data_IF_455303599880
#
_entry.id   IF_455303599880
#
_cell.length_a   1.000
_cell.length_b   1.000
_cell.length_c   1.000
_cell.angle_alpha   90.00
_cell.angle_beta   90.00
_cell.angle_gamma   90.00
#
_symmetry.space_group_name_H-M   'P 1'
#
loop_
_entity.id
_entity.type
_entity.pdbx_description
1 polymer ?
#
# COMPACT_ATOMS: atom_id res chain seq x y z
N UNK A 1 32.62 70.41 9.83
CA UNK A 1 31.85 70.23 9.02
C UNK A 1 32.91 68.73 8.44
N UNK A 2 31.96 67.40 7.98
CA UNK A 2 32.98 66.41 7.78
C UNK A 2 33.59 65.81 8.34
N UNK A 3 33.45 64.40 8.97
CA UNK A 3 34.13 62.89 8.32
C UNK A 3 32.93 61.95 8.81
N UNK A 4 32.40 61.31 7.36
CA UNK A 4 31.57 60.11 7.47
C UNK A 4 32.53 59.04 7.23
N UNK A 5 32.83 58.47 8.34
CA UNK A 5 32.92 57.34 7.89
C UNK A 5 32.10 56.30 7.64
N UNK A 6 32.22 55.54 6.09
CA UNK A 6 31.41 54.68 6.02
C UNK A 6 31.78 53.00 5.74
N UNK A 7 30.93 52.47 6.62
CA UNK A 7 31.21 51.35 7.14
C UNK A 7 30.72 50.12 6.28
N UNK A 8 31.22 49.86 5.19
CA UNK A 8 30.24 48.93 4.18
C UNK A 8 29.98 47.61 4.93
N UNK A 9 28.89 47.55 5.32
CA UNK A 9 28.42 46.41 6.28
C UNK A 9 28.01 44.87 5.01
N UNK A 10 28.98 43.58 4.33
CA UNK A 10 28.68 42.75 3.58
C UNK A 10 27.40 41.80 4.32
N UNK A 11 26.81 42.42 4.28
CA UNK A 11 25.70 41.35 4.16
C UNK A 11 25.83 39.96 3.18
N UNK A 12 26.37 39.02 3.98
CA UNK A 12 26.52 37.47 4.01
C UNK A 12 24.75 37.35 3.50
N UNK A 13 24.29 37.00 2.49
CA UNK A 13 22.95 36.43 2.20
C UNK A 13 23.48 35.42 1.82
N UNK A 14 22.86 34.11 2.73
CA UNK A 14 22.87 33.15 2.76
C UNK A 14 21.77 32.70 1.61
N UNK A 15 21.97 32.40 0.36
CA UNK A 15 20.73 32.24 -0.39
C UNK A 15 20.39 30.87 0.85
N UNK A 16 19.24 31.14 1.60
CA UNK A 16 17.82 30.00 1.76
C UNK A 16 17.63 29.02 0.02
N UNK A 17 18.18 28.11 0.27
CA UNK A 17 17.95 27.51 -1.55
C UNK A 17 16.41 27.33 -1.32
N UNK A 18 15.36 27.76 -2.02
CA UNK A 18 13.86 27.27 -1.75
C UNK A 18 14.19 25.88 -1.89
N UNK A 19 13.64 25.38 -0.65
CA UNK A 19 13.55 23.92 -0.62
C UNK A 19 11.94 23.36 -0.96
N UNK A 20 12.57 22.71 -2.34
CA UNK A 20 10.84 22.64 -3.31
C UNK A 20 10.39 21.39 -2.38
N UNK A 21 9.38 21.52 -2.54
CA UNK A 21 8.89 20.45 -1.74
C UNK A 21 8.28 19.13 -3.08
N UNK A 22 7.99 18.14 -3.03
CA UNK A 22 7.80 17.17 -3.45
C UNK A 22 6.39 16.37 -3.14
N UNK A 23 5.77 16.52 -4.50
CA UNK A 23 4.55 16.23 -3.90
C UNK A 23 3.87 14.59 -4.54
N UNK A 24 3.28 14.02 -3.44
CA UNK A 24 2.53 12.22 -3.87
C UNK A 24 1.25 12.38 -3.49
N UNK A 25 0.50 11.70 -4.36
CA UNK A 25 -0.87 11.23 -4.11
C UNK A 25 -1.10 9.61 -4.62
N UNK A 26 -1.34 8.82 -3.42
CA UNK A 26 -2.35 7.10 -4.26
C UNK A 26 -2.70 6.76 -2.67
N UNK A 27 -1.93 5.35 -2.34
CA UNK A 27 -2.60 4.92 -1.89
C UNK A 27 -2.37 4.88 -0.21
N UNK A 28 -3.56 4.66 0.28
CA UNK A 28 -3.63 4.64 1.82
C UNK A 28 -3.09 3.12 2.59
N UNK A 29 -2.86 2.10 2.13
CA UNK A 29 -2.19 1.58 2.81
C UNK A 29 -0.84 1.45 3.45
N UNK A 30 0.28 2.13 2.49
CA UNK A 30 1.49 2.58 3.00
C UNK A 30 1.20 3.75 3.81
N UNK A 31 0.07 4.26 4.00
CA UNK A 31 0.27 6.48 4.49
C UNK A 31 0.52 5.98 5.88
N UNK A 32 0.68 5.22 6.59
CA UNK A 32 1.31 5.44 8.30
C UNK A 32 2.62 5.23 7.54
N UNK A 33 2.85 4.79 7.05
CA UNK A 33 4.69 4.51 6.75
C UNK A 33 5.13 5.76 6.33
N UNK A 34 4.67 6.05 5.16
CA UNK A 34 5.12 7.07 4.45
C UNK A 34 4.99 8.46 4.96
N UNK A 35 3.96 8.90 5.68
CA UNK A 35 3.89 9.83 6.61
C UNK A 35 4.98 9.58 7.53
N UNK A 36 5.14 8.42 8.18
CA UNK A 36 6.43 8.99 9.10
C UNK A 36 7.77 8.49 8.06
N UNK A 37 7.95 8.14 7.43
CA UNK A 37 9.40 8.01 6.77
C UNK A 37 9.77 9.62 6.27
N UNK A 38 8.41 10.54 5.51
CA UNK A 38 8.52 12.00 4.83
C UNK A 38 8.74 12.88 5.85
N UNK A 39 7.95 12.21 7.51
CA UNK A 39 8.08 13.41 8.54
C UNK A 39 9.92 13.57 8.87
N UNK A 40 10.42 12.17 9.02
CA UNK A 40 11.68 11.73 9.29
C UNK A 40 12.68 12.78 8.11
N UNK A 41 12.36 12.54 7.12
CA UNK A 41 12.81 13.27 5.73
C UNK A 41 13.24 14.24 6.11
N UNK A 42 12.20 15.24 6.47
CA UNK A 42 12.41 16.55 6.58
C UNK A 42 13.14 17.08 7.59
N UNK A 43 12.89 16.34 8.71
CA UNK A 43 14.02 16.48 9.67
C UNK A 43 15.19 16.42 8.93
N UNK A 44 15.66 15.15 8.52
CA UNK A 44 17.16 15.03 7.80
C UNK A 44 17.55 16.10 6.52
N UNK A 45 16.78 16.58 5.78
CA UNK A 45 17.29 17.24 4.73
C UNK A 45 16.68 18.73 4.62
N UNK A 46 15.31 18.72 5.65
CA UNK A 46 14.79 20.14 5.09
C UNK A 46 13.51 20.30 3.75
N UNK A 47 13.71 18.92 3.36
CA UNK A 47 12.71 18.65 2.03
C UNK A 47 11.47 18.62 2.82
N UNK A 48 10.29 19.36 2.09
CA UNK A 48 8.87 18.89 2.46
C UNK A 48 8.01 17.99 1.46
N UNK A 49 7.43 16.40 1.92
CA UNK A 49 6.81 16.06 1.15
C UNK A 49 5.64 16.12 1.57
N UNK A 50 5.13 16.68 0.78
CA UNK A 50 3.31 16.76 0.88
C UNK A 50 2.66 15.26 -0.05
N UNK A 51 2.00 14.41 0.36
CA UNK A 51 1.29 13.17 0.32
C UNK A 51 -0.29 13.02 0.32
N UNK A 52 -1.16 12.75 -0.56
CA UNK A 52 -1.93 12.73 -0.38
C UNK A 52 -2.56 11.17 -0.29
N UNK A 53 -3.62 10.64 0.67
CA UNK A 53 -4.24 9.46 0.53
C UNK A 53 -5.17 9.46 0.17
N UNK A 54 -5.37 8.96 -1.48
CA UNK A 54 -6.38 9.13 -1.88
C UNK A 54 -6.88 7.57 -2.56
N UNK A 55 -6.61 6.67 -2.80
CA UNK A 55 -6.01 4.93 -3.07
C UNK A 55 -5.23 5.48 -4.16
N UNK A 56 -5.04 4.19 -4.54
CA UNK A 56 -3.75 3.77 -5.37
C UNK A 56 -4.40 3.91 -7.28
N UNK A 57 -5.54 3.78 -7.42
CA UNK A 57 -6.29 4.24 -8.40
C UNK A 57 -6.29 5.81 -9.18
N UNK A 58 -6.65 6.96 -7.83
CA UNK A 58 -6.40 7.71 -8.08
C UNK A 58 -4.66 8.69 -8.14
N UNK A 59 -4.45 7.63 -7.27
CA UNK A 59 -2.50 7.84 -7.35
C UNK A 59 -2.17 7.84 -8.95
N UNK A 60 -2.54 6.56 -9.23
CA UNK A 60 -2.63 6.34 -10.87
C UNK A 60 -2.58 6.79 -11.87
N UNK A 61 -3.94 7.55 -11.37
CA UNK A 61 -4.67 8.57 -12.25
C UNK A 61 -3.41 10.11 -12.37
N UNK A 62 -3.52 10.12 -11.46
CA UNK A 62 -2.73 11.59 -10.82
C UNK A 62 -1.32 11.93 -11.78
N UNK A 63 -0.62 10.65 -11.68
CA UNK A 63 0.97 10.28 -12.44
C UNK A 63 0.60 10.41 -13.44
N UNK A 64 -0.65 9.69 -14.01
CA UNK A 64 -0.42 9.48 -15.82
C UNK A 64 -0.96 11.24 -16.16
N UNK A 65 -1.75 11.94 -15.38
CA UNK A 65 -2.16 13.29 -15.63
C UNK A 65 -0.85 14.25 -15.80
N UNK A 66 0.11 13.85 -15.05
CA UNK A 66 1.39 14.37 -14.38
C UNK A 66 0.99 15.87 -13.45
N UNK A 67 0.46 15.31 -12.42
CA UNK A 67 -0.44 16.50 -11.30
C UNK A 67 0.40 16.02 -10.04
N UNK A 68 1.48 15.18 -10.22
CA UNK A 68 2.12 14.83 -8.92
C UNK A 68 3.41 14.30 -9.73
N UNK A 69 4.34 14.53 -8.57
CA UNK A 69 5.70 14.10 -8.79
C UNK A 69 5.76 12.79 -8.59
N UNK A 70 5.15 11.53 -7.76
CA UNK A 70 4.78 10.01 -8.00
C UNK A 70 3.43 9.93 -7.47
N UNK A 71 3.39 9.05 -7.72
CA UNK A 71 2.08 8.02 -7.38
C UNK A 71 2.45 6.83 -6.21
N UNK A 72 1.77 6.72 -4.75
CA UNK A 72 1.54 5.01 -4.44
C UNK A 72 0.81 4.39 -4.69
N UNK A 73 0.53 3.21 -4.62
CA UNK A 73 0.56 1.98 -5.16
C UNK A 73 0.56 0.64 -4.74
N UNK A 74 -0.33 -0.11 -4.20
CA UNK A 74 -0.21 -1.59 -3.90
C UNK A 74 -0.28 -2.67 -4.70
N UNK A 75 -0.73 -1.83 -6.15
CA UNK A 75 -0.47 -2.45 -7.34
C UNK A 75 -0.19 -2.20 -7.97
N UNK A 76 1.23 -2.88 -8.98
CA UNK A 76 1.57 -1.85 -10.17
C UNK A 76 0.57 -2.14 -11.40
N UNK A 77 0.97 -0.70 -11.93
CA UNK A 77 0.04 -0.49 -13.31
C UNK A 77 0.17 -1.67 -14.00
N UNK A 78 -0.99 -2.31 -15.27
CA UNK A 78 -1.07 -2.64 -15.60
C UNK A 78 -0.60 -2.42 -17.29
N UNK A 79 0.21 -3.22 -18.07
CA UNK A 79 0.26 -2.89 -19.79
C UNK A 79 -0.84 -1.95 -19.95
N UNK A 80 -1.39 -1.83 -20.13
CA UNK A 80 -2.68 -1.55 -20.80
C UNK A 80 -2.76 0.51 -20.05
N UNK A 81 -2.63 0.15 -18.64
CA UNK A 81 -2.74 2.07 -18.13
C UNK A 81 -1.41 2.14 -17.80
N UNK A 82 0.15 1.84 -18.50
CA UNK A 82 1.26 1.82 -18.81
C UNK A 82 1.26 2.76 -19.75
N UNK A 83 0.53 1.96 -21.23
CA UNK A 83 0.31 2.55 -22.54
C UNK A 83 -0.35 4.60 -23.01
N UNK A 84 -1.22 4.26 -21.92
CA UNK A 84 -2.20 5.48 -21.49
C UNK A 84 -1.79 6.49 -21.19
N UNK A 85 -0.45 6.17 -20.38
CA UNK A 85 0.73 7.20 -19.80
C UNK A 85 1.83 7.96 -20.86
N UNK A 86 1.73 9.58 -21.02
CA UNK A 86 2.43 10.06 -22.16
C UNK A 86 3.84 9.70 -22.31
N UNK A 87 4.75 9.08 -21.43
CA UNK A 87 6.24 8.67 -21.29
C UNK A 87 6.27 7.94 -20.32
N UNK A 88 7.22 7.04 -20.42
CA UNK A 88 7.19 5.62 -19.59
C UNK A 88 7.52 6.15 -18.04
N UNK A 89 6.74 5.18 -17.38
CA UNK A 89 6.65 5.11 -15.81
C UNK A 89 7.92 4.41 -15.77
N UNK A 90 7.81 4.10 -14.11
CA UNK A 90 8.89 3.34 -13.29
C UNK A 90 7.72 2.97 -12.46
N UNK A 91 8.58 1.69 -11.75
CA UNK A 91 7.61 1.43 -10.18
C UNK A 91 8.97 1.01 -9.46
N UNK A 92 8.92 1.42 -8.44
CA UNK A 92 9.91 0.75 -7.35
C UNK A 92 9.09 0.27 -6.21
N UNK A 93 9.29 -0.84 -5.40
CA UNK A 93 8.79 -1.55 -3.99
C UNK A 93 9.14 -0.32 -3.20
N UNK A 94 8.14 -0.23 -1.83
CA UNK A 94 8.89 0.58 -0.90
C UNK A 94 9.10 -0.30 0.48
N UNK A 95 8.02 -1.20 0.80
CA UNK A 95 7.60 -2.10 1.55
C UNK A 95 7.00 -3.60 0.82
N UNK A 96 6.82 -4.33 2.18
CA UNK A 96 5.74 -5.47 1.64
C UNK A 96 5.05 -5.47 3.11
N UNK A 97 3.36 -5.03 2.97
CA UNK A 97 2.45 -5.55 4.25
C UNK A 97 1.38 -6.49 4.07
N UNK A 98 0.09 -6.65 5.06
CA UNK A 98 -0.53 -7.50 4.30
C UNK A 98 -2.20 -7.10 4.67
N UNK A 99 -2.75 -7.87 3.94
CA UNK A 99 -4.45 -7.46 4.28
C UNK A 99 -4.98 -8.29 5.01
N UNK A 100 -5.70 -8.04 6.18
CA UNK A 100 -6.28 -8.70 7.27
C UNK A 100 -7.58 -8.41 6.77
N UNK A 101 -8.27 -9.90 7.24
CA UNK A 101 -9.90 -9.74 7.40
C UNK A 101 -9.97 -9.58 9.17
N UNK A 102 -10.20 -7.74 9.36
CA UNK A 102 -10.90 -7.34 10.27
C UNK A 102 -12.14 -7.59 10.50
N UNK A 103 -12.38 -7.74 12.12
CA UNK A 103 -13.92 -7.95 12.17
C UNK A 103 -14.42 -7.31 13.22
N UNK A 104 -15.62 -7.14 13.52
CA UNK A 104 -16.31 -7.02 15.38
C UNK A 104 -17.36 -7.95 15.72
N UNK A 105 -17.12 -8.50 16.22
CA UNK A 105 -17.37 -9.88 17.05
C UNK A 105 -17.45 -9.68 18.57
N UNK A 106 -18.70 -8.88 19.21
CA UNK A 106 -18.57 -8.86 20.75
C UNK A 106 -18.38 -9.96 21.63
N UNK A 107 -18.02 -10.09 22.69
CA UNK A 107 -17.87 -11.50 22.97
C UNK A 107 -16.69 -12.94 22.53
N UNK A 108 -16.31 -12.39 21.33
CA UNK A 108 -15.44 -13.21 20.65
C UNK A 108 -13.80 -12.89 20.96
N UNK A 109 -13.22 -14.10 21.88
CA UNK A 109 -12.02 -13.43 21.74
C UNK A 109 -10.75 -14.47 21.27
N UNK A 110 -11.63 -15.55 20.85
CA UNK A 110 -10.27 -16.09 19.56
C UNK A 110 -10.50 -15.90 18.60
N UNK A 111 -8.97 -15.25 18.04
CA UNK A 111 -8.91 -14.89 16.53
C UNK A 111 -9.32 -16.33 15.38
N UNK A 112 -10.71 -15.89 14.77
CA UNK A 112 -11.31 -16.70 13.63
C UNK A 112 -10.39 -17.42 13.00
N UNK A 113 -10.74 -18.44 12.07
CA UNK A 113 -9.81 -18.76 11.00
C UNK A 113 -10.42 -18.81 9.92
N UNK A 114 -10.13 -18.40 8.74
CA UNK A 114 -10.75 -17.77 7.59
C UNK A 114 -9.88 -18.59 6.34
N UNK A 115 -10.61 -19.52 5.50
CA UNK A 115 -9.95 -20.07 3.93
C UNK A 115 -10.46 -18.86 3.25
N UNK A 116 -9.74 -18.82 2.22
CA UNK A 116 -10.22 -18.32 0.89
C UNK A 116 -11.26 -18.58 0.13
N UNK A 117 -11.95 -19.73 0.51
CA UNK A 117 -13.37 -19.45 -0.42
C UNK A 117 -14.52 -19.16 0.76
N UNK A 118 -14.20 -19.14 2.47
CA UNK A 118 -14.96 -18.93 3.29
C UNK A 118 -14.99 -16.95 3.06
N UNK A 119 -14.06 -16.68 2.88
CA UNK A 119 -13.84 -15.33 2.40
C UNK A 119 -14.87 -15.28 1.19
N UNK A 120 -14.74 -15.54 0.27
CA UNK A 120 -15.13 -15.13 -0.95
C UNK A 120 -16.73 -15.53 -0.93
N UNK A 121 -17.15 -16.31 0.13
CA UNK A 121 -18.59 -16.39 0.04
C UNK A 121 -19.51 -15.70 0.82
N UNK A 122 -18.73 -14.89 2.11
CA UNK A 122 -18.54 -13.88 2.78
C UNK A 122 -19.03 -12.56 1.65
N UNK A 123 -17.83 -12.45 0.61
CA UNK A 123 -18.40 -11.21 -0.01
C UNK A 123 -18.83 -11.37 -1.46
N UNK A 124 -19.29 -12.46 -1.90
CA UNK A 124 -20.46 -12.92 -2.54
C UNK A 124 -21.90 -13.00 -1.78
N UNK A 125 -21.95 -12.59 -0.73
CA UNK A 125 -23.03 -12.62 0.22
C UNK A 125 -23.89 -13.95 0.26
N UNK A 126 -23.39 -14.69 0.19
CA UNK A 126 -23.72 -16.35 0.65
C UNK A 126 -23.57 -16.88 1.49
N UNK A 127 -22.45 -16.45 2.15
CA UNK A 127 -22.65 -16.46 4.11
C UNK A 127 -23.00 -15.10 4.87
N UNK A 128 -24.28 -15.13 5.22
CA UNK A 128 -24.61 -14.18 5.69
C UNK A 128 -24.72 -13.46 7.40
N UNK A 129 -24.36 -14.77 7.64
CA UNK A 129 -24.83 -14.75 9.96
C UNK A 129 -23.39 -15.50 10.28
N UNK A 130 -22.70 -15.08 11.31
CA UNK A 130 -21.06 -15.26 11.92
C UNK A 130 -21.49 -17.32 11.68
N UNK A 131 -22.66 -17.45 12.44
CA UNK A 131 -22.74 -18.46 13.32
C UNK A 131 -22.68 -19.82 12.02
N UNK A 132 -22.64 -19.01 10.88
CA UNK A 132 -22.55 -20.38 9.46
C UNK A 132 -21.97 -21.60 9.74
N UNK A 133 -22.59 -22.93 9.42
CA UNK A 133 -21.37 -23.46 9.80
C UNK A 133 -20.15 -23.87 8.74
N UNK A 134 -20.08 -23.00 7.64
CA UNK A 134 -18.97 -23.18 7.27
C UNK A 134 -17.67 -22.12 7.77
N UNK A 135 -18.14 -21.48 8.63
CA UNK A 135 -17.50 -20.48 9.84
C UNK A 135 -17.00 -21.13 11.43
N UNK A 136 -18.15 -22.17 11.25
CA UNK A 136 -18.10 -23.15 12.83
C UNK A 136 -17.43 -23.69 12.45
N UNK A 137 -17.20 -24.61 11.30
CA UNK A 137 -16.74 -25.85 11.02
C UNK A 137 -14.90 -25.23 11.10
N UNK A 138 -14.46 -23.91 10.79
CA UNK A 138 -13.18 -23.81 10.77
C UNK A 138 -12.66 -23.32 11.97
N UNK A 139 -13.64 -23.18 13.11
CA UNK A 139 -13.16 -22.19 14.67
C UNK A 139 -14.08 -23.49 15.07
N UNK A 140 -13.81 -24.81 15.45
CA UNK A 140 -14.07 -25.59 16.77
C UNK A 140 -13.61 -25.22 17.94
N UNK A 141 -14.71 -24.93 19.13
CA UNK A 141 -14.62 -24.62 20.52
C UNK A 141 -14.48 -22.68 20.66
N UNK A 142 -14.97 -22.32 19.64
CA UNK A 142 -15.21 -20.79 19.84
C UNK A 142 -16.72 -21.20 19.42
N UNK A 143 -16.90 -20.09 20.88
CA UNK A 143 -18.73 -19.46 20.73
C UNK A 143 -18.60 -18.40 19.71
N UNK A 144 -19.38 -18.40 18.46
CA UNK A 144 -19.84 -17.57 17.63
C UNK A 144 -21.21 -17.18 17.50
N UNK A 145 -21.39 -15.93 18.05
CA UNK A 145 -22.82 -15.58 18.11
C UNK A 145 -23.55 -15.60 16.63
N UNK A 146 -24.81 -15.55 16.45
CA UNK A 146 -25.73 -15.56 15.71
C UNK A 146 -25.89 -14.27 14.59
N UNK A 147 -24.93 -13.29 14.91
CA UNK A 147 -24.68 -11.62 14.46
C UNK A 147 -24.91 -12.00 12.78
N UNK A 148 -26.15 -11.24 12.13
CA UNK A 148 -25.71 -10.60 10.85
C UNK A 148 -24.50 -10.10 10.58
N UNK A 149 -23.78 -11.03 9.32
CA UNK A 149 -22.59 -10.17 8.55
C UNK A 149 -22.89 -8.60 8.19
N UNK A 150 -21.97 -7.69 7.98
CA UNK A 150 -22.02 -6.41 7.75
C UNK A 150 -20.62 -6.63 6.90
N UNK A 151 -20.91 -6.80 5.62
CA UNK A 151 -19.47 -6.60 4.59
C UNK A 151 -19.13 -5.35 4.84
N UNK A 152 -17.87 -4.26 4.76
CA UNK A 152 -17.16 -3.48 4.95
C UNK A 152 -16.44 -3.36 3.54
N UNK A 153 -16.66 -2.65 2.48
CA UNK A 153 -15.40 -2.21 1.09
C UNK A 153 -14.82 -1.00 1.01
N UNK A 154 -13.91 -1.02 0.40
CA UNK A 154 -13.92 0.47 -0.24
C UNK A 154 -14.63 0.71 -1.42
N UNK A 155 -14.72 2.26 -1.12
CA UNK A 155 -15.40 2.96 -2.23
C UNK A 155 -14.50 3.66 -3.40
N UNK A 156 -13.13 3.74 -3.07
CA UNK A 156 -12.40 4.18 -4.19
C UNK A 156 -11.31 3.35 -4.84
N UNK A 157 -11.31 3.80 -6.00
CA UNK A 157 -9.99 3.27 -6.12
C UNK A 157 -9.06 2.79 -5.75
N UNK A 158 -8.83 1.38 -5.23
CA UNK A 158 -7.90 1.10 -3.96
C UNK A 158 -7.15 -0.18 -4.48
N UNK A 159 -5.74 -0.11 -4.08
CA UNK A 159 -4.46 -0.75 -4.40
C UNK A 159 -5.17 -2.23 -2.99
N UNK A 160 -5.21 -1.69 -1.97
CA UNK A 160 -6.11 -2.97 -0.99
C UNK A 160 -7.24 -3.66 -2.02
N UNK A 161 -7.97 -3.23 -2.53
CA UNK A 161 -8.84 -3.99 -3.51
C UNK A 161 -8.37 -4.78 -4.04
N UNK A 162 -7.52 -4.53 -4.89
CA UNK A 162 -6.56 -5.11 -6.24
C UNK A 162 -6.25 -6.33 -5.51
N UNK A 163 -5.44 -5.98 -4.26
CA UNK A 163 -4.72 -7.17 -3.71
C UNK A 163 -5.62 -8.37 -2.72
N UNK A 164 -6.71 -7.82 -2.35
CA UNK A 164 -7.53 -8.74 -1.47
C UNK A 164 -8.33 -9.40 -2.42
N UNK A 165 -8.34 -8.99 -3.91
CA UNK A 165 -9.51 -9.57 -4.94
C UNK A 165 -8.44 -10.72 -5.68
N UNK A 166 -7.84 -10.05 -5.92
CA UNK A 166 -6.19 -10.98 -6.80
C UNK A 166 -6.28 -12.57 -5.76
N UNK A 167 -6.09 -12.41 -4.48
CA UNK A 167 -6.41 -13.43 -3.82
C UNK A 167 -7.36 -13.95 -3.95
N UNK A 168 -8.79 -13.42 -4.25
CA UNK A 168 -9.49 -14.24 -3.67
C UNK A 168 -9.63 -15.17 -5.34
N UNK A 169 -9.65 -14.37 -6.11
CA UNK A 169 -9.83 -14.73 -7.67
C UNK A 169 -8.84 -15.67 -7.76
N UNK A 170 -7.64 -16.31 -7.11
CA UNK A 170 -6.91 -17.32 -7.10
C UNK A 170 -7.17 -18.59 -6.82
N UNK A 171 -8.47 -18.23 -5.39
CA UNK A 171 -8.79 -19.38 -4.47
C UNK A 171 -9.99 -19.91 -4.84
N UNK A 172 -11.31 -18.72 -5.75
CA UNK A 172 -12.12 -19.08 -5.88
C UNK A 172 -12.90 -18.78 -7.21
N UNK A 173 -12.83 -19.92 -7.97
CA UNK A 173 -13.33 -19.65 -9.81
C UNK A 173 -14.50 -18.77 -9.67
N UNK A 174 -15.78 -18.92 -8.19
CA UNK A 174 -16.65 -18.37 -8.43
C UNK A 174 -16.44 -17.04 -8.71
N UNK A 175 -15.53 -16.65 -7.47
CA UNK A 175 -15.13 -15.36 -7.39
C UNK A 175 -14.50 -14.55 -8.34
N UNK A 176 -13.65 -14.92 -9.07
CA UNK A 176 -12.94 -15.02 -10.24
C UNK A 176 -13.50 -14.81 -11.72
N UNK A 177 -15.00 -15.38 -11.72
CA UNK A 177 -15.70 -15.38 -13.10
C UNK A 177 -17.07 -14.44 -12.53
N UNK A 178 -17.21 -13.77 -10.89
CA UNK A 178 -18.42 -13.30 -11.18
C UNK A 178 -18.00 -11.53 -10.56
N UNK A 179 -17.01 -11.32 -10.17
CA UNK A 179 -16.37 -10.37 -9.73
C UNK A 179 -14.92 -9.80 -10.05
N UNK A 180 -13.98 -11.03 -9.84
CA UNK A 180 -12.70 -10.55 -10.77
C UNK A 180 -12.07 -9.75 -9.93
N UNK A 181 -10.33 -9.28 -10.68
CA UNK A 181 -9.44 -8.44 -9.39
C UNK A 181 -9.79 -7.41 -10.45
N UNK A 182 -9.56 -6.14 -9.71
CA UNK A 182 -9.26 -4.64 -10.03
C UNK A 182 -9.35 -3.73 -8.57
N UNK A 183 -8.71 -2.40 -8.87
CA UNK A 183 -8.69 -1.61 -7.96
C UNK A 183 -9.94 -1.10 -7.67
N UNK A 184 -11.50 -1.63 -8.74
CA UNK A 184 -12.62 -0.97 -8.62
C UNK A 184 -13.82 -2.75 -8.99
N UNK A 185 -14.25 -2.43 -7.96
CA UNK A 185 -15.28 -3.94 -8.51
C UNK A 185 -16.67 -3.90 -8.05
N UNK A 186 -17.76 -4.26 -8.97
CA UNK A 186 -18.78 -4.57 -9.18
C UNK A 186 -19.01 -5.41 -8.03
N UNK A 187 -19.21 -4.94 -6.74
CA UNK A 187 -19.49 -6.07 -5.37
C UNK A 187 -20.56 -5.89 -5.15
N UNK A 188 -21.10 -7.71 -4.53
CA UNK A 188 -22.18 -8.51 -4.85
C UNK A 188 -22.94 -7.67 -3.58
N UNK A 189 -22.19 -7.53 -2.11
CA UNK A 189 -23.00 -6.72 -1.08
C UNK A 189 -21.60 -5.91 -0.39
N UNK A 190 -22.03 -5.30 0.52
CA UNK A 190 -21.44 -4.36 1.45
C UNK A 190 -21.38 -2.91 1.27
N UNK A 191 -21.25 -1.87 2.48
CA UNK A 191 -20.87 -0.70 2.58
C UNK A 191 -20.12 -0.35 2.03
N UNK A 192 -19.42 0.71 1.50
CA UNK A 192 -18.63 1.83 0.75
C UNK A 192 -18.18 2.11 1.92
N UNK A 193 -16.88 2.35 2.28
CA UNK A 193 -15.95 3.32 2.62
C UNK A 193 -14.83 3.84 2.35
N UNK A 194 -14.18 4.72 2.30
CA UNK A 194 -12.98 5.62 1.75
C UNK A 194 -12.03 5.33 2.23
N UNK A 195 -11.06 4.74 1.88
CA UNK A 195 -9.76 4.83 2.46
C UNK A 195 -9.28 3.09 3.35
N UNK A 196 -8.33 2.90 4.33
CA UNK A 196 -8.15 1.83 5.13
C UNK A 196 -8.97 2.57 6.07
N UNK A 197 -8.50 3.77 7.44
CA UNK A 197 -8.97 4.62 7.69
C UNK A 197 -11.12 4.47 7.48
N UNK A 198 -11.32 4.51 6.76
CA UNK A 198 -12.79 4.59 6.83
C UNK A 198 -13.60 2.73 6.68
N UNK A 199 -12.92 1.98 6.10
CA UNK A 199 -13.15 0.53 6.19
C UNK A 199 -13.37 0.21 7.74
N UNK A 200 -11.55 0.57 8.41
CA UNK A 200 -11.41 0.00 9.57
C UNK A 200 -12.77 0.90 10.91
N UNK A 201 -12.84 1.94 10.47
CA UNK A 201 -14.07 2.48 10.92
C UNK A 201 -15.66 1.85 11.00
N UNK A 202 -15.82 1.56 9.65
CA UNK A 202 -17.14 0.50 9.41
C UNK A 202 -17.45 -0.63 10.20
N UNK A 203 -15.84 -1.10 10.24
CA UNK A 203 -16.11 -2.51 11.29
C UNK A 203 -15.66 -1.96 12.88
N UNK A 204 -14.89 -0.88 13.14
CA UNK A 204 -15.11 -0.73 14.32
C UNK A 204 -16.30 -0.53 15.34
N UNK A 205 -17.42 0.15 14.47
CA UNK A 205 -18.53 0.88 14.54
C UNK A 205 -19.71 -0.20 14.68
N UNK A 206 -19.48 -1.19 14.00
CA UNK A 206 -20.94 -1.89 13.62
C UNK A 206 -20.65 -3.18 13.84
N UNK A 207 -21.40 -3.68 14.93
CA UNK A 207 -21.41 -4.97 15.43
C UNK A 207 -21.32 -6.47 14.20
N UNK A 208 -21.15 -7.62 13.89
CA UNK A 208 -21.11 -8.45 12.78
C UNK A 208 -20.12 -7.93 11.65
N UNK A 209 -19.84 -6.28 11.82
CA UNK A 209 -19.07 -6.15 10.51
C UNK A 209 -18.02 -6.80 10.40
N UNK A 210 -17.39 -7.39 9.01
CA UNK A 210 -16.10 -7.66 8.64
C UNK A 210 -15.51 -6.83 7.17
N UNK A 211 -14.29 -6.67 7.39
CA UNK A 211 -13.60 -5.56 6.56
C UNK A 211 -12.34 -6.04 6.13
N UNK A 212 -11.79 -5.81 4.92
CA UNK A 212 -10.46 -6.03 4.52
C UNK A 212 -9.54 -4.62 4.91
N UNK A 213 -8.24 -4.87 5.75
CA UNK A 213 -7.81 -3.40 5.95
C UNK A 213 -6.38 -3.78 5.96
N UNK A 214 -5.02 -3.26 5.38
CA UNK A 214 -4.00 -3.38 5.99
C UNK A 214 -3.54 -3.58 7.76
N UNK A 215 -2.91 -4.03 7.50
CA UNK A 215 -2.20 -5.29 9.45
C UNK A 215 -2.40 -3.65 10.17
N UNK A 216 -1.37 -2.83 10.00
CA UNK A 216 -1.35 -1.45 10.87
C UNK A 216 -2.50 -0.56 11.18
N UNK A 217 -3.49 -0.62 10.35
CA UNK A 217 -4.90 0.16 10.56
C UNK A 217 -5.63 -0.99 11.15
N UNK A 218 -5.89 -2.45 11.49
CA UNK A 218 -6.45 -3.33 12.45
C UNK A 218 -5.66 -3.03 13.14
N UNK A 219 -4.65 -3.47 13.88
CA UNK A 219 -3.91 -2.99 15.26
C UNK A 219 -3.92 -1.46 15.91
N UNK A 220 -3.53 -0.57 15.31
CA UNK A 220 -3.38 1.17 15.59
C UNK A 220 -5.21 0.86 15.86
N UNK A 221 -6.21 0.38 15.39
CA UNK A 221 -7.14 0.45 15.70
C UNK A 221 -7.91 -0.39 16.78
N UNK A 222 -6.93 -1.64 17.10
CA UNK A 222 -7.34 -2.58 17.88
C UNK A 222 -8.82 -3.67 17.52
N UNK A 223 -8.38 -3.88 16.96
CA UNK A 223 -9.62 -4.69 15.76
C UNK A 223 -8.92 -6.43 15.68
N UNK A 224 -9.98 -7.43 16.41
CA UNK A 224 -8.98 -8.39 15.85
C UNK A 224 -9.65 -8.73 14.31
N UNK A 225 -8.44 -9.44 14.07
CA UNK A 225 -8.75 -9.65 12.64
C UNK A 225 -8.12 -10.90 12.68
N UNK A 226 -8.65 -12.27 11.84
CA UNK A 226 -8.48 -13.46 11.70
C UNK A 226 -6.95 -13.99 10.86
N UNK A 227 -6.72 -15.59 11.41
CA UNK A 227 -5.85 -16.02 10.47
C UNK A 227 -5.95 -16.54 9.12
N UNK A 228 -5.31 -16.95 8.45
CA UNK A 228 -6.14 -17.01 6.54
C UNK A 228 -5.17 -18.67 6.14
N UNK A 229 -6.28 -19.19 5.50
CA UNK A 229 -5.47 -20.28 5.44
C UNK A 229 -4.44 -20.09 4.17
N UNK A 230 -3.00 -20.48 4.35
CA UNK A 230 -2.40 -20.30 2.89
C UNK A 230 -2.65 -21.53 2.13
N UNK A 231 -2.06 -21.15 0.94
CA UNK A 231 -1.58 -22.13 -0.24
C UNK A 231 -1.11 -24.01 0.29
N UNK A 232 -0.78 -23.84 1.41
CA UNK A 232 0.18 -25.00 1.75
C UNK A 232 -1.04 -25.86 2.91
N UNK A 233 -2.31 -25.13 2.98
CA UNK A 233 -3.08 -25.85 3.64
C UNK A 233 -3.09 -25.15 5.24
N UNK A 234 -2.37 -24.27 5.55
CA UNK A 234 -1.93 -23.53 6.91
C UNK A 234 -2.66 -22.39 7.09
N UNK A 235 -3.12 -22.64 8.32
CA UNK A 235 -3.59 -21.20 8.78
C UNK A 235 -2.43 -20.40 9.72
N UNK A 236 -2.26 -18.95 8.78
CA UNK A 236 -1.36 -18.35 9.27
C UNK A 236 -1.69 -16.88 9.56
N UNK A 237 -1.63 -16.18 10.89
CA UNK A 237 -1.68 -15.28 11.17
C UNK A 237 -0.80 -13.66 10.53
N UNK A 238 -1.38 -12.65 9.76
CA UNK A 238 -0.75 -12.01 9.77
C UNK A 238 0.32 -11.32 10.84
N UNK A 239 1.73 -10.91 10.05
CA UNK A 239 2.64 -10.38 10.47
C UNK A 239 3.99 -9.74 9.69
N UNK A 240 5.10 -9.24 10.20
CA UNK A 240 6.01 -8.97 9.36
C UNK A 240 6.79 -10.08 8.67
N UNK A 241 7.40 -10.72 9.50
CA UNK A 241 7.69 -12.09 9.22
C UNK A 241 6.90 -13.12 8.30
N UNK A 242 5.97 -13.57 8.35
CA UNK A 242 4.93 -13.92 7.96
C UNK A 242 4.45 -13.23 6.06
N UNK A 243 4.32 -12.04 6.16
CA UNK A 243 3.88 -11.41 5.03
C UNK A 243 5.14 -11.18 3.90
N UNK A 244 6.07 -11.00 4.98
CA UNK A 244 7.80 -11.05 4.09
C UNK A 244 7.86 -12.59 3.40
N UNK A 245 8.05 -13.47 4.04
CA UNK A 245 8.12 -14.33 3.37
C UNK A 245 6.98 -14.91 1.99
N UNK A 246 5.99 -14.11 1.61
CA UNK A 246 4.85 -14.54 0.56
C UNK A 246 5.85 -14.25 -0.41
N UNK A 247 7.39 -13.02 -0.30
CA UNK A 247 8.10 -12.78 -1.61
C UNK A 247 9.41 -13.37 -1.26
N UNK A 248 10.14 -14.82 -0.54
CA UNK A 248 11.01 -15.29 -1.07
C UNK A 248 10.43 -16.64 -1.82
N UNK A 249 11.15 -16.38 -2.82
CA UNK A 249 11.65 -17.64 -4.17
C UNK A 249 10.56 -16.71 -5.12
N UNK A 250 10.00 -15.63 -4.97
CA UNK A 250 9.27 -14.84 -6.24
C UNK A 250 10.67 -14.43 -6.74
N UNK A 251 10.61 -14.66 -8.07
CA UNK A 251 11.51 -14.01 -9.22
C UNK A 251 11.38 -12.73 -9.36
N UNK A 252 12.15 -11.55 -8.72
CA UNK A 252 11.65 -10.20 -9.21
C UNK A 252 11.92 -10.20 -10.96
N UNK A 253 11.12 -9.13 -11.17
CA UNK A 253 11.52 -8.52 -12.68
C UNK A 253 11.72 -7.33 -12.88
N UNK A 254 12.45 -7.15 -13.90
CA UNK A 254 13.46 -5.99 -14.40
C UNK A 254 12.58 -4.43 -14.02
N UNK A 255 11.18 -4.93 -14.17
CA UNK A 255 10.51 -3.66 -14.08
C UNK A 255 9.85 -3.56 -12.06
N UNK A 256 10.07 -4.52 -11.83
CA UNK A 256 9.53 -4.69 -10.29
C UNK A 256 8.20 -5.15 -10.38
N UNK A 257 7.33 -5.04 -11.40
CA UNK A 257 6.21 -5.46 -11.24
C UNK A 257 5.63 -6.74 -10.74
N UNK A 258 4.78 -7.25 -10.07
CA UNK A 258 4.75 -8.38 -9.78
C UNK A 258 4.04 -8.46 -8.20
N UNK A 259 2.97 -10.05 -8.83
CA UNK A 259 2.15 -10.28 -7.24
C UNK A 259 2.49 -10.99 -6.49
N UNK A 260 2.43 -11.32 -5.21
CA UNK A 260 3.12 -12.14 -4.42
C UNK A 260 1.48 -12.98 -3.57
N UNK A 261 0.45 -12.46 -4.03
CA UNK A 261 -0.39 -13.18 -3.34
C UNK A 261 -0.90 -14.63 -3.21
N UNK A 262 -1.00 -15.09 -2.58
CA UNK A 262 -1.56 -16.63 -2.79
C UNK A 262 0.12 -17.70 -2.94
N UNK A 263 1.29 -17.39 -2.30
CA UNK A 263 2.29 -17.61 -2.79
C UNK A 263 2.50 -18.91 -2.61
N UNK A 264 3.62 -19.28 -2.86
CA UNK A 264 3.53 -21.14 -2.70
C UNK A 264 4.90 -21.33 -1.11
N UNK A 265 5.13 -20.28 -1.04
CA UNK A 265 5.56 -20.76 0.11
C UNK A 265 4.91 -21.01 1.25
N UNK A 266 4.99 -22.20 1.95
CA UNK A 266 4.74 -22.68 3.25
C UNK A 266 3.94 -22.08 4.23
N UNK A 267 5.06 -20.86 4.74
CA UNK A 267 4.69 -20.13 6.08
C UNK A 267 4.25 -19.06 5.75
N UNK A 268 4.48 -18.71 4.42
CA UNK A 268 3.58 -17.30 3.95
C UNK A 268 2.46 -16.95 4.32
N UNK A 269 1.70 -15.64 4.86
CA UNK A 269 0.79 -15.08 4.69
C UNK A 269 0.07 -15.01 3.40
N UNK A 270 -1.22 -15.33 3.43
CA UNK A 270 -1.70 -15.36 1.75
C UNK A 270 -2.18 -13.93 1.28
N UNK A 271 -2.14 -13.04 1.76
CA UNK A 271 -2.83 -11.73 1.19
C UNK A 271 -1.55 -10.99 1.51
N UNK A 272 -0.27 -10.75 1.08
CA UNK A 272 0.19 -9.73 1.36
C UNK A 272 0.74 -8.89 -0.10
N UNK A 273 1.06 -7.66 -0.12
CA UNK A 273 1.86 -7.49 -1.32
C UNK A 273 2.87 -6.45 -1.42
N UNK A 274 3.60 -6.01 -1.85
CA UNK A 274 4.28 -4.95 -2.07
C UNK A 274 3.56 -3.81 -2.05
N UNK A 275 3.97 -2.87 -1.77
CA UNK A 275 3.74 -1.42 -2.27
C UNK A 275 4.48 -0.41 -3.26
N UNK A 276 4.31 0.22 -3.91
CA UNK A 276 5.23 0.64 -5.10
C UNK A 276 4.95 2.35 -4.80
N UNK A 277 5.78 2.58 -5.12
CA UNK A 277 6.09 4.47 -6.10
C UNK A 277 6.33 4.27 -7.51
N UNK A 278 5.34 4.87 -8.39
CA UNK A 278 5.31 5.19 -9.78
C UNK A 278 5.74 6.72 -10.07
N UNK A 279 6.74 6.74 -10.86
CA UNK A 279 7.03 8.09 -11.41
C UNK A 279 7.32 7.76 -12.65
N UNK A 280 7.60 8.95 -13.54
CA UNK A 280 8.40 9.02 -14.83
C UNK A 280 9.96 9.04 -14.67
N UNK A 281 10.41 8.49 -16.15
CA UNK A 281 11.80 7.98 -16.13
C UNK A 281 12.53 9.44 -16.75
N UNK A 282 11.28 10.00 -17.74
CA UNK A 282 12.30 11.63 -17.82
C UNK A 282 11.20 12.70 -17.14
N UNK A 283 12.36 13.16 -16.93
CA UNK A 283 11.82 14.44 -15.56
C UNK A 283 11.82 15.55 -15.61
N UNK A 284 12.50 15.80 -17.07
CA UNK A 284 11.91 16.97 -18.17
C UNK A 284 10.53 17.24 -19.12
N UNK A 285 9.72 17.09 -17.68
CA UNK A 285 8.02 17.18 -18.14
C UNK A 285 7.70 18.70 -17.66
N UNK A 286 6.76 19.41 -18.56
CA UNK A 286 6.24 20.85 -18.18
C UNK A 286 7.03 21.54 -18.26
N UNK A 287 6.79 22.52 -16.66
CA UNK A 287 8.07 23.18 -16.29
C UNK A 287 8.69 22.77 -15.05
N UNK A 288 9.19 21.46 -14.88
CA UNK A 288 10.12 20.73 -14.19
C UNK A 288 11.27 21.39 -13.75
N UNK A 289 11.74 21.71 -13.06
CA UNK A 289 13.83 21.63 -12.81
C UNK A 289 14.25 20.67 -12.55
N UNK A 290 15.58 20.65 -13.09
CA UNK A 290 16.52 19.47 -12.91
C UNK A 290 16.37 19.42 -10.75
N UNK A 291 16.09 20.85 -10.15
CA UNK A 291 16.31 20.47 -8.60
C UNK A 291 15.23 19.83 -8.25
N UNK A 292 13.84 19.73 -8.85
CA UNK A 292 12.27 19.36 -8.52
C UNK A 292 13.29 17.77 -8.92
N UNK A 293 13.82 17.49 -10.19
CA UNK A 293 13.80 16.32 -10.39
C UNK A 293 14.80 15.66 -9.53
N UNK A 294 16.07 16.30 -9.15
CA UNK A 294 17.44 15.92 -8.35
C UNK A 294 16.42 15.57 -6.90
N UNK A 295 15.85 16.40 -5.99
CA UNK A 295 15.02 16.11 -4.82
C UNK A 295 13.84 14.94 -5.41
N UNK A 296 13.27 14.39 -5.57
CA UNK A 296 12.23 13.52 -6.39
C UNK A 296 13.18 12.39 -6.11
N UNK A 297 14.25 12.31 -6.80
CA UNK A 297 15.59 11.46 -6.80
C UNK A 297 15.71 10.72 -5.57
N UNK A 298 16.41 11.91 -5.00
CA UNK A 298 17.14 11.81 -3.37
C UNK A 298 16.10 11.26 -2.30
N UNK A 299 14.82 11.82 -2.41
CA UNK A 299 13.50 11.26 -1.77
C UNK A 299 13.53 9.50 -1.91
N UNK A 300 12.72 8.65 -3.36
CA UNK A 300 12.92 7.94 -3.54
C UNK A 300 14.13 6.95 -2.98
N UNK A 301 15.83 7.52 -3.24
CA UNK A 301 17.20 6.82 -2.68
C UNK A 301 16.56 6.65 -1.31
N UNK A 302 16.20 7.66 -0.50
CA UNK A 302 16.00 7.68 0.90
C UNK A 302 15.06 6.53 1.52
N UNK A 303 14.16 6.61 0.87
CA UNK A 303 12.89 5.53 1.25
C UNK A 303 13.47 4.07 1.03
N UNK A 304 14.55 3.87 -0.06
CA UNK A 304 14.86 2.45 -0.49
C UNK A 304 16.07 2.19 0.35
N UNK A 305 16.82 3.25 1.14
CA UNK A 305 17.76 3.20 1.91
C UNK A 305 17.87 3.24 3.15
N UNK A 306 17.60 4.69 3.73
CA UNK A 306 17.64 4.83 5.33
C UNK A 306 16.22 4.91 5.76
N UNK A 307 15.41 5.09 4.95
CA UNK A 307 13.56 4.98 5.69
C UNK A 307 13.85 3.57 5.69
N UNK A 308 14.19 2.54 5.37
CA UNK A 308 13.63 1.06 5.42
C UNK A 308 13.59 0.92 6.90
N UNK A 309 14.52 1.55 7.66
CA UNK A 309 14.52 1.37 9.01
C UNK A 309 12.85 1.62 9.66
N UNK A 310 11.81 2.31 9.32
CA UNK A 310 10.89 2.56 9.54
C UNK A 310 9.73 1.47 8.81
N UNK A 311 10.12 0.71 8.26
CA UNK A 311 9.13 -0.25 8.13
C UNK A 311 8.54 -1.37 9.20
N UNK A 312 9.17 -1.68 10.01
CA UNK A 312 9.53 -2.84 11.22
C UNK A 312 8.20 -2.40 12.18
N UNK A 313 8.66 -1.18 13.01
CA UNK A 313 7.95 -0.42 13.68
C UNK A 313 6.75 -0.37 13.43
N UNK A 314 6.65 -0.21 12.05
CA UNK A 314 5.29 0.26 11.64
C UNK A 314 4.06 -1.10 11.32
N UNK A 315 4.48 -2.21 11.52
CA UNK A 315 3.99 -3.40 10.43
C UNK A 315 4.43 -3.63 9.37
N UNK A 316 5.23 -2.95 8.56
CA UNK A 316 5.84 -3.36 7.39
C UNK A 316 7.15 -4.40 7.33
N UNK A 317 7.25 -4.95 6.71
CA UNK A 317 8.38 -5.46 6.42
C UNK A 317 8.90 -4.99 5.29
N UNK A 318 10.67 -4.71 5.44
CA UNK A 318 11.46 -4.19 4.73
C UNK A 318 11.80 -5.07 3.43
N UNK A 319 12.12 -4.58 2.50
CA UNK A 319 12.12 -5.06 1.33
C UNK A 319 13.64 -6.31 1.01
N UNK A 320 12.89 -7.30 0.72
CA UNK A 320 13.88 -7.96 0.16
C UNK A 320 15.02 -7.84 -0.65
N UNK A 321 16.54 -8.26 -0.38
CA UNK A 321 17.55 -7.29 -0.92
C UNK A 321 17.68 -7.42 -2.77
N UNK A 322 16.97 -8.75 -3.06
CA UNK A 322 16.87 -8.36 -4.41
C UNK A 322 16.04 -7.32 -5.42
N UNK A 323 15.04 -6.75 -4.20
CA UNK A 323 14.06 -6.05 -4.90
C UNK A 323 14.23 -4.53 -4.75
N UNK A 324 15.10 -4.49 -3.16
CA UNK A 324 16.13 -3.17 -2.68
C UNK A 324 17.30 -2.51 -3.75
N UNK A 325 17.96 -3.77 -4.54
CA UNK A 325 18.76 -3.57 -5.55
C UNK A 325 18.25 -3.53 -7.34
N UNK A 326 16.90 -3.65 -7.19
CA UNK A 326 16.00 -3.20 -8.46
C UNK A 326 15.57 -1.92 -8.53
N UNK A 327 15.42 -1.37 -7.41
CA UNK A 327 14.63 -0.41 -7.04
C UNK A 327 15.20 0.71 -7.04
N UNK A 328 16.91 0.59 -6.38
CA UNK A 328 17.68 1.04 -6.57
C UNK A 328 18.62 1.22 -8.23
N UNK A 329 18.18 0.94 -8.83
CA UNK A 329 18.92 0.44 -10.63
C UNK A 329 17.91 1.10 -11.04
N UNK A 330 16.75 1.59 -10.68
CA UNK A 330 15.13 2.12 -11.95
C UNK A 330 15.73 3.42 -11.15
N UNK A 331 15.72 3.95 -9.84
CA UNK A 331 15.97 4.88 -9.34
C UNK A 331 17.07 5.62 -10.43
N UNK A 332 18.22 5.00 -10.29
CA UNK A 332 19.24 5.32 -11.29
C UNK A 332 19.37 5.70 -12.56
N UNK A 333 18.54 4.95 -13.55
CA UNK A 333 17.84 5.12 -14.39
C UNK A 333 16.79 6.06 -15.09
N UNK A 334 16.48 7.31 -14.05
CA UNK A 334 16.04 8.64 -14.13
C UNK A 334 16.80 9.64 -14.99
N UNK A 335 16.03 10.26 -15.89
CA UNK A 335 16.73 11.06 -16.79
C UNK A 335 16.40 12.43 -16.57
N UNK A 336 16.88 13.53 -17.42
CA UNK A 336 16.57 14.87 -16.82
C UNK A 336 17.10 15.63 -18.60
N UNK A 337 16.00 15.67 -19.71
CA UNK A 337 16.65 16.23 -20.62
C UNK A 337 17.57 15.05 -21.66
N UNK A 338 16.93 14.09 -21.76
CA UNK A 338 17.56 12.44 -22.18
C UNK A 338 18.70 12.15 -21.45
N UNK A 339 19.56 13.06 -20.23
CA UNK A 339 20.51 11.96 -19.80
C UNK A 339 20.22 12.31 -18.37
N UNK A 340 21.29 10.99 -17.66
CA UNK A 340 21.35 10.56 -16.64
C UNK A 340 21.66 11.38 -15.25
N UNK A 341 21.47 11.61 -14.29
CA UNK A 341 21.43 12.69 -13.57
C UNK A 341 21.41 11.83 -12.11
#
# INVERSE_FOLDING_TARGET
MKKLLTIAAALAMTSASAQGSVTGAGASFPFPLYSKMFAEYKGDTGVTVNYQSVGSGAGQKQITERTVDFAGSDNPMSDESMKAAPAKLLHIPTAIGAVVPSYNLPGVTTPLKFTGKVLADIYLGKIKTWNDKAIAALNPGVSIPPLPITVARRSDGSGTTFVFSDYLSKVSTEWKSKVGTGNSLNWPVGTGARGNDGVAGVVKSTPGAIGYVELVYAKQNKLPFGSVQNRAGKFVTADNGPAALAAKGVVMPADTRVSITNSANPDSYPIASFTYVIFYQEQKYGNRTLAQAQALKKLLTWMVTTGQKYNEPLDYSQLPSNAASKAKTIIASMTFDGKKF
#
